data_IF_839491607002
#
_entry.id   IF_839491607002
#
_cell.length_a   1.000
_cell.length_b   1.000
_cell.length_c   1.000
_cell.angle_alpha   90.00
_cell.angle_beta   90.00
_cell.angle_gamma   90.00
#
_symmetry.space_group_name_H-M   'P 1'
#
loop_
_entity.id
_entity.type
_entity.pdbx_description
1 polymer ?
#
# COMPACT_ATOMS: atom_id res chain seq x y z
N UNK A 1 26.36 -29.20 18.37
CA UNK A 1 25.62 -30.81 17.45
C UNK A 1 24.40 -29.93 16.84
N UNK A 2 24.80 -30.52 15.54
CA UNK A 2 23.86 -29.92 14.25
C UNK A 2 22.56 -31.15 14.65
N UNK A 3 21.50 -30.22 15.30
CA UNK A 3 20.10 -30.74 15.19
C UNK A 3 19.45 -30.53 14.26
N UNK A 4 18.54 -31.09 12.91
CA UNK A 4 17.47 -30.95 12.24
C UNK A 4 16.84 -29.93 13.00
N UNK A 5 16.53 -28.68 11.65
CA UNK A 5 15.12 -28.29 12.25
C UNK A 5 13.84 -28.91 12.60
N UNK A 6 12.93 -28.54 13.50
CA UNK A 6 12.19 -29.16 14.13
C UNK A 6 10.96 -29.21 13.20
N UNK A 7 11.08 -28.06 12.25
CA UNK A 7 9.48 -27.61 11.23
C UNK A 7 9.65 -28.31 10.17
N UNK A 8 8.10 -28.58 9.93
CA UNK A 8 7.79 -29.64 8.54
C UNK A 8 7.85 -28.49 7.45
N UNK A 9 7.78 -26.87 7.26
CA UNK A 9 8.39 -26.04 6.38
C UNK A 9 9.48 -24.76 7.17
N UNK A 10 10.30 -24.55 6.62
CA UNK A 10 10.96 -23.53 7.52
C UNK A 10 11.44 -22.37 6.43
N UNK A 11 11.75 -20.91 6.73
CA UNK A 11 11.94 -20.18 5.83
C UNK A 11 13.60 -19.81 6.67
N UNK A 12 14.89 -20.00 6.20
CA UNK A 12 15.98 -19.74 6.21
C UNK A 12 16.74 -18.05 6.20
N UNK A 13 16.59 -17.14 7.27
CA UNK A 13 17.48 -16.39 7.40
C UNK A 13 18.95 -16.23 7.77
N UNK A 14 19.78 -15.60 6.53
CA UNK A 14 20.77 -15.88 7.46
C UNK A 14 21.23 -13.83 7.53
N UNK A 15 21.85 -14.01 8.78
CA UNK A 15 22.78 -12.77 9.04
C UNK A 15 24.33 -12.74 9.07
N UNK A 16 24.95 -11.60 7.93
CA UNK A 16 26.42 -11.94 8.20
C UNK A 16 26.83 -10.51 8.91
N UNK A 17 27.60 -11.11 9.80
CA UNK A 17 28.38 -10.31 10.90
C UNK A 17 29.36 -10.19 10.62
N UNK A 18 30.05 -9.38 10.05
CA UNK A 18 31.33 -8.90 9.38
C UNK A 18 32.01 -8.11 11.05
N UNK A 19 33.44 -9.03 11.20
CA UNK A 19 33.88 -9.04 12.14
C UNK A 19 35.48 -7.83 12.15
N UNK A 20 35.17 -6.70 12.30
CA UNK A 20 36.32 -5.34 12.79
C UNK A 20 36.90 -5.23 14.09
N UNK A 21 38.48 -5.58 13.83
CA UNK A 21 39.69 -5.57 14.73
C UNK A 21 40.32 -3.83 14.50
N UNK A 22 40.49 -3.65 15.65
CA UNK A 22 41.04 -2.08 15.30
C UNK A 22 41.11 -1.26 13.85
N UNK A 23 39.74 -1.05 13.73
CA UNK A 23 39.63 -0.69 12.62
C UNK A 23 40.08 -0.91 11.11
N UNK A 24 40.54 -2.23 11.32
CA UNK A 24 40.31 -3.15 10.31
C UNK A 24 39.13 -4.27 9.85
N UNK A 25 38.56 -4.14 9.00
CA UNK A 25 37.49 -5.13 8.43
C UNK A 25 37.98 -6.75 8.23
N UNK A 26 38.29 -7.24 9.13
CA UNK A 26 38.68 -8.88 8.57
C UNK A 26 37.89 -9.61 8.06
N UNK A 27 38.83 -10.37 7.00
CA UNK A 27 37.81 -11.02 5.71
C UNK A 27 36.86 -12.29 6.14
N UNK A 28 36.86 -12.30 7.44
CA UNK A 28 36.20 -13.40 7.99
C UNK A 28 34.90 -12.69 8.47
N UNK A 29 33.84 -13.29 8.24
CA UNK A 29 32.44 -13.35 8.52
C UNK A 29 31.73 -14.38 10.01
N UNK A 30 30.80 -14.09 10.68
CA UNK A 30 30.31 -14.69 11.39
C UNK A 30 29.00 -14.88 10.55
N UNK A 31 28.21 -16.22 10.09
CA UNK A 31 27.11 -16.25 9.92
C UNK A 31 26.01 -16.92 10.42
N UNK A 32 24.98 -16.05 10.98
CA UNK A 32 23.71 -16.74 12.11
C UNK A 32 22.64 -17.55 11.17
N UNK A 33 22.56 -18.27 11.43
CA UNK A 33 21.50 -18.87 10.86
C UNK A 33 20.04 -19.14 11.28
N UNK A 34 19.01 -18.39 11.36
CA UNK A 34 17.61 -18.64 12.13
C UNK A 34 16.53 -18.87 10.94
N UNK A 35 16.16 -20.03 11.51
CA UNK A 35 15.09 -21.15 10.88
C UNK A 35 13.59 -20.49 11.76
N UNK A 36 12.70 -20.55 10.83
CA UNK A 36 11.75 -19.38 11.60
C UNK A 36 10.51 -20.06 10.73
N UNK A 37 9.24 -20.93 11.39
CA UNK A 37 8.27 -21.80 11.15
C UNK A 37 7.47 -21.16 10.38
N UNK A 38 7.18 -21.74 8.85
CA UNK A 38 6.49 -21.26 8.11
C UNK A 38 4.89 -22.10 7.72
N UNK A 39 3.88 -21.44 7.85
CA UNK A 39 2.80 -22.49 7.08
C UNK A 39 2.35 -22.11 5.90
N UNK A 40 2.60 -23.18 4.83
CA UNK A 40 2.03 -22.79 3.66
C UNK A 40 0.83 -23.39 3.69
N UNK A 41 -0.16 -22.27 3.58
CA UNK A 41 -1.19 -21.94 3.63
C UNK A 41 -2.10 -22.49 2.42
N UNK A 42 -2.17 -23.72 1.32
CA UNK A 42 -3.25 -23.14 0.34
C UNK A 42 -4.36 -23.24 0.18
N UNK A 43 -4.73 -22.22 0.28
CA UNK A 43 -6.04 -21.72 0.03
C UNK A 43 -6.84 -21.84 -1.05
N UNK A 44 -7.26 -22.99 -1.46
CA UNK A 44 -8.20 -23.28 -2.74
C UNK A 44 -9.42 -22.14 -3.01
N UNK A 45 -9.63 -21.12 -3.73
CA UNK A 45 -10.29 -20.48 -3.87
C UNK A 45 -11.51 -20.76 -4.90
N UNK A 46 -13.13 -20.82 -4.77
CA UNK A 46 -13.90 -21.31 -6.01
C UNK A 46 -14.08 -19.86 -6.98
N UNK A 47 -14.16 -20.06 -7.73
CA UNK A 47 -14.75 -18.76 -8.40
C UNK A 47 -15.65 -18.14 -8.05
N UNK A 48 -16.40 -18.21 -7.30
CA UNK A 48 -17.06 -17.49 -6.73
C UNK A 48 -16.54 -16.31 -5.79
N UNK A 49 -15.74 -17.25 -4.40
CA UNK A 49 -14.66 -16.65 -3.62
C UNK A 49 -13.70 -15.72 -4.27
N UNK A 50 -13.01 -16.49 -5.42
CA UNK A 50 -12.23 -15.18 -6.31
C UNK A 50 -12.57 -14.36 -6.43
N UNK A 51 -13.73 -14.49 -7.36
CA UNK A 51 -14.75 -12.96 -7.21
C UNK A 51 -14.51 -11.94 -6.19
N UNK A 52 -14.95 -12.32 -5.19
CA UNK A 52 -15.68 -11.38 -3.83
C UNK A 52 -13.97 -11.10 -3.67
N UNK A 53 -13.01 -11.55 -3.18
CA UNK A 53 -11.64 -11.42 -2.77
C UNK A 53 -11.34 -10.24 -3.99
N UNK A 54 -11.45 -10.62 -5.50
CA UNK A 54 -10.86 -9.65 -6.36
C UNK A 54 -11.27 -8.36 -5.66
N UNK A 55 -12.58 -8.25 -5.88
CA UNK A 55 -13.80 -7.10 -5.27
C UNK A 55 -13.01 -6.17 -3.96
N UNK A 56 -13.09 -7.45 -2.78
CA UNK A 56 -12.68 -6.78 -1.62
C UNK A 56 -11.30 -6.35 -1.69
N UNK A 57 -10.77 -6.97 -2.55
CA UNK A 57 -9.32 -6.79 -2.46
C UNK A 57 -9.21 -4.96 -3.70
N UNK A 58 -9.88 -4.59 -4.17
CA UNK A 58 -9.90 -3.43 -5.25
C UNK A 58 -10.64 -2.05 -4.89
N UNK A 59 -11.54 -2.71 -3.54
CA UNK A 59 -12.37 -1.92 -2.82
C UNK A 59 -11.40 -1.04 -1.95
N UNK A 60 -10.11 -1.83 -1.15
CA UNK A 60 -9.33 -1.52 -0.31
C UNK A 60 -8.23 -0.85 -0.96
N UNK A 61 -7.83 -1.48 -2.21
CA UNK A 61 -6.71 -0.59 -2.99
C UNK A 61 -7.51 0.61 -3.33
N UNK A 62 -8.53 0.93 -3.52
CA UNK A 62 -8.74 2.30 -4.05
C UNK A 62 -8.99 3.00 -2.78
N UNK A 63 -9.14 2.56 -1.62
CA UNK A 63 -9.37 3.53 -0.53
C UNK A 63 -8.51 3.31 -0.04
N UNK A 64 -7.40 3.17 -0.24
CA UNK A 64 -5.90 3.39 -0.21
C UNK A 64 -5.24 5.17 -0.51
N UNK A 65 -5.80 4.85 -2.08
CA UNK A 65 -5.75 6.16 -3.00
C UNK A 65 -6.90 7.35 -2.66
N UNK A 66 -7.64 7.12 -1.87
CA UNK A 66 -8.82 8.07 -1.78
C UNK A 66 -8.70 9.08 -0.54
N UNK A 67 -8.99 10.17 -0.25
CA UNK A 67 -8.71 10.71 0.50
C UNK A 67 -9.91 10.21 1.55
N UNK A 68 -9.84 10.29 3.48
CA UNK A 68 -10.34 10.17 3.93
C UNK A 68 -11.94 10.38 4.18
N UNK A 69 -12.27 11.95 3.52
CA UNK A 69 -13.51 12.00 3.33
C UNK A 69 -14.12 11.62 1.93
N UNK A 70 -13.51 11.26 1.14
CA UNK A 70 -14.42 10.53 -0.22
C UNK A 70 -15.05 9.17 0.07
N UNK A 71 -16.08 8.91 -0.73
CA UNK A 71 -16.78 8.19 -0.79
C UNK A 71 -17.31 7.38 -2.10
N UNK A 72 -17.33 6.42 -1.92
CA UNK A 72 -17.93 5.61 -3.27
C UNK A 72 -19.04 5.52 -2.97
N UNK A 73 -19.60 6.34 -3.85
CA UNK A 73 -21.05 5.66 -4.26
C UNK A 73 -22.15 4.68 -5.52
N UNK A 74 -21.15 4.76 -5.97
CA UNK A 74 -21.33 3.23 -7.31
C UNK A 74 -20.26 2.35 -7.53
N UNK A 75 -20.61 1.21 -7.59
CA UNK A 75 -19.70 0.18 -7.88
C UNK A 75 -20.37 -0.63 -9.15
N UNK A 76 -19.94 -0.87 -10.17
CA UNK A 76 -20.48 -2.16 -11.16
C UNK A 76 -19.32 -2.69 -11.83
N UNK A 77 -19.41 -3.98 -11.72
CA UNK A 77 -18.43 -4.73 -12.59
C UNK A 77 -18.84 -5.27 -14.28
N UNK A 78 -18.04 -4.85 -14.92
CA UNK A 78 -17.94 -4.62 -16.69
C UNK A 78 -17.93 -5.84 -16.89
N UNK A 79 -16.82 -6.44 -16.76
CA UNK A 79 -16.36 -7.68 -17.10
C UNK A 79 -15.80 -8.94 -15.65
N UNK A 80 -15.86 -9.93 -15.97
CA UNK A 80 -15.42 -11.16 -15.09
C UNK A 80 -14.64 -12.40 -16.49
N UNK A 81 -13.48 -12.19 -15.95
CA UNK A 81 -12.84 -13.34 -17.21
C UNK A 81 -11.97 -14.45 -16.02
N UNK A 82 -12.43 -15.74 -16.09
CA UNK A 82 -11.68 -16.63 -15.57
C UNK A 82 -10.62 -17.50 -16.48
N UNK A 83 -9.35 -17.58 -16.39
CA UNK A 83 -8.24 -17.93 -17.06
C UNK A 83 -7.07 -18.22 -16.35
N UNK A 84 -6.66 -19.38 -16.72
CA UNK A 84 -6.03 -20.51 -15.85
C UNK A 84 -5.93 -20.16 -14.55
N UNK A 85 -6.96 -20.82 -13.97
CA UNK A 85 -7.39 -20.29 -12.32
C UNK A 85 -7.42 -19.27 -11.88
N UNK A 86 -7.28 -18.23 -12.99
CA UNK A 86 -7.17 -16.62 -12.33
C UNK A 86 -8.27 -15.87 -12.20
N UNK A 87 -8.95 -15.16 -11.40
CA UNK A 87 -10.27 -14.39 -11.56
C UNK A 87 -9.24 -12.84 -12.18
N UNK A 88 -10.32 -12.15 -13.11
CA UNK A 88 -9.88 -11.16 -13.38
C UNK A 88 -11.07 -10.55 -13.56
N UNK A 89 -11.32 -9.39 -13.04
CA UNK A 89 -12.30 -8.51 -12.80
C UNK A 89 -11.96 -6.98 -13.49
N UNK A 90 -13.10 -6.53 -14.34
CA UNK A 90 -12.53 -4.79 -14.62
C UNK A 90 -14.03 -4.22 -13.83
N UNK A 91 -13.84 -3.23 -13.20
CA UNK A 91 -14.74 -2.96 -11.95
C UNK A 91 -14.58 -1.35 -12.48
N UNK A 92 -15.71 -0.56 -12.67
CA UNK A 92 -16.04 0.50 -12.51
C UNK A 92 -16.50 1.25 -11.46
N UNK A 93 -15.76 2.12 -10.81
CA UNK A 93 -16.24 2.74 -9.19
C UNK A 93 -16.33 4.34 -9.40
N UNK A 94 -17.55 4.69 -8.37
CA UNK A 94 -18.09 5.99 -9.06
C UNK A 94 -17.33 6.65 -7.69
N UNK A 95 -16.84 7.51 -7.30
CA UNK A 95 -16.78 8.22 -6.13
C UNK A 95 -16.77 9.70 -5.99
N UNK A 96 -17.06 10.04 -5.05
CA UNK A 96 -17.52 11.63 -4.45
C UNK A 96 -15.97 11.67 -3.24
N UNK A 97 -15.83 12.82 -4.24
CA UNK A 97 -14.48 13.41 -3.43
C UNK A 97 -14.17 15.03 -3.43
N UNK A 98 -13.59 15.69 -2.64
CA UNK A 98 -13.16 16.78 -2.56
C UNK A 98 -11.82 16.72 -2.94
N UNK A 99 -11.84 17.50 -4.36
CA UNK A 99 -10.91 17.89 -5.11
C UNK A 99 -9.66 19.39 -4.90
N UNK A 100 -10.75 20.19 -3.56
CA UNK A 100 -10.12 21.59 -3.64
C UNK A 100 -8.31 21.45 -3.30
N UNK A 101 -8.08 21.96 -4.22
CA UNK A 101 -6.46 21.83 -3.40
C UNK A 101 -6.08 23.39 -2.78
N UNK A 102 -5.56 23.47 -1.34
CA UNK A 102 -5.44 24.74 -0.59
C UNK A 102 -4.35 25.44 -1.55
N UNK A 103 -4.50 26.53 -2.02
CA UNK A 103 -3.67 27.76 -2.21
C UNK A 103 -2.81 28.46 -0.86
N UNK A 104 -2.07 28.29 -0.98
CA UNK A 104 -1.22 29.06 -0.02
C UNK A 104 -1.66 30.73 -0.06
N UNK A 105 -1.44 31.46 0.72
CA UNK A 105 -1.66 32.98 0.63
C UNK A 105 -0.44 33.72 0.44
N UNK A 106 -0.13 34.83 -0.35
CA UNK A 106 1.01 35.20 -0.57
C UNK A 106 0.70 36.56 -0.22
N UNK A 107 1.97 37.64 0.04
CA UNK A 107 2.08 38.70 1.06
C UNK A 107 1.14 39.36 -0.41
N UNK A 108 1.63 39.42 -1.58
CA UNK A 108 1.36 39.86 -2.52
C UNK A 108 -0.13 40.16 -2.50
N UNK A 109 -1.24 38.32 -2.89
CA UNK A 109 -2.69 38.62 -2.53
C UNK A 109 -2.54 39.47 -1.29
N UNK A 110 -2.50 39.44 -0.28
CA UNK A 110 -2.59 40.40 0.77
C UNK A 110 -3.05 41.69 0.71
N UNK A 111 -2.01 42.50 0.29
CA UNK A 111 -1.58 43.59 -0.13
C UNK A 111 -2.70 43.76 -1.33
N UNK A 112 -3.19 43.01 -2.39
CA UNK A 112 -4.19 43.31 -3.35
C UNK A 112 -5.10 43.51 -2.99
N UNK A 113 -6.13 42.03 -1.97
CA UNK A 113 -7.22 42.43 -1.14
C UNK A 113 -7.23 43.95 -0.13
N UNK A 114 -6.49 44.50 0.23
CA UNK A 114 -6.24 45.22 1.17
C UNK A 114 -6.52 46.48 0.14
N UNK A 115 -6.04 46.60 -0.52
CA UNK A 115 -6.13 47.94 -1.50
C UNK A 115 -7.48 47.77 -2.16
N UNK A 116 -8.32 46.45 -2.72
CA UNK A 116 -9.43 46.23 -2.76
C UNK A 116 -10.64 46.89 -2.37
N UNK A 117 -10.66 46.90 -0.99
CA UNK A 117 -11.37 47.27 0.13
C UNK A 117 -11.64 48.66 0.14
N UNK A 118 -10.16 48.78 0.29
CA UNK A 118 -9.64 50.79 0.77
C UNK A 118 -10.73 51.79 -0.67
N UNK A 119 -10.75 50.95 -2.15
CA UNK A 119 -10.94 51.25 -3.30
C UNK A 119 -12.83 51.62 -3.32
N UNK A 120 -13.09 50.25 -2.42
CA UNK A 120 -15.20 50.02 -2.80
C UNK A 120 -15.71 50.87 -1.79
N UNK A 121 -16.25 51.78 -3.28
CA UNK A 121 -17.26 52.99 -2.58
C UNK A 121 -18.49 52.29 -1.39
N UNK A 122 -17.68 53.15 -0.11
CA UNK A 122 -19.09 52.76 0.91
C UNK A 122 -20.83 53.13 0.69
N UNK A 123 -21.26 52.34 0.14
CA UNK A 123 -22.61 52.36 0.11
C UNK A 123 -23.43 52.19 1.60
#
# INVERSE_FOLDING_TARGET
GFKDPAFANAQLENKEHPISFLGVELPIHYIEKSYYESENIQRVYTEEQGKVQALQAARKDLQEELSEKAKITGEKVLHNQIKNGKVKLIIHFQVLENIAVGQSITQGDIENARRKKHNEPST
#
